data_IF_172533907603
#
_entry.id   IF_172533907603
#
_cell.length_a   1.000
_cell.length_b   1.000
_cell.length_c   1.000
_cell.angle_alpha   90.00
_cell.angle_beta   90.00
_cell.angle_gamma   90.00
#
_symmetry.space_group_name_H-M   'P 1'
#
loop_
_entity.id
_entity.type
_entity.pdbx_description
1 polymer ?
#
# COMPACT_ATOMS: atom_id res chain seq x y z
N UNK A 1 2.08 61.08 44.68
CA UNK A 1 1.43 60.06 45.98
C UNK A 1 0.32 58.98 45.42
N UNK A 2 0.76 57.84 45.33
CA UNK A 2 0.20 56.06 45.32
C UNK A 2 -0.22 56.24 44.04
N UNK A 3 0.19 54.44 43.91
CA UNK A 3 0.07 53.64 43.41
C UNK A 3 -1.54 52.89 43.49
N UNK A 4 -2.55 52.76 42.65
CA UNK A 4 -3.32 51.14 42.61
C UNK A 4 -2.83 50.30 41.01
N UNK A 5 -2.49 49.16 41.62
CA UNK A 5 -1.98 48.03 40.54
C UNK A 5 -3.51 47.40 40.22
N UNK A 6 -3.16 47.01 39.46
CA UNK A 6 -4.15 45.76 38.41
C UNK A 6 -3.67 44.54 37.54
N UNK A 7 -2.85 43.63 38.18
CA UNK A 7 -3.13 41.89 38.03
C UNK A 7 -2.69 41.48 36.16
N UNK A 8 -1.78 41.14 36.12
CA UNK A 8 -1.74 40.11 35.43
C UNK A 8 -2.68 38.97 34.70
N UNK A 9 -3.52 38.57 33.62
CA UNK A 9 -3.72 37.21 33.63
C UNK A 9 -3.48 37.02 31.90
N UNK A 10 -2.72 36.39 31.61
CA UNK A 10 -1.96 35.60 30.87
C UNK A 10 -3.30 34.83 30.31
N UNK A 11 -3.41 34.42 28.84
CA UNK A 11 -3.81 33.96 28.28
C UNK A 11 -3.00 33.15 27.50
N UNK A 12 -1.73 32.53 27.77
CA UNK A 12 -0.96 31.32 27.11
C UNK A 12 -1.93 30.70 26.36
N UNK A 13 -1.68 30.91 24.89
CA UNK A 13 -1.76 30.26 23.60
C UNK A 13 -1.47 29.61 24.10
N UNK A 14 -2.01 27.72 24.61
CA UNK A 14 -1.82 26.61 24.09
C UNK A 14 -1.76 25.86 23.00
N UNK A 15 -0.79 26.44 22.25
CA UNK A 15 -0.49 25.63 20.73
C UNK A 15 -0.51 24.14 21.35
N UNK A 16 -1.35 23.72 20.60
CA UNK A 16 -1.00 22.04 20.95
C UNK A 16 0.35 21.56 20.01
N UNK A 17 1.19 21.67 21.09
CA UNK A 17 2.57 21.27 20.46
C UNK A 17 2.61 19.76 20.49
N UNK A 18 1.82 19.44 19.14
CA UNK A 18 2.21 18.24 18.69
C UNK A 18 3.34 18.25 17.95
N UNK A 19 4.28 16.78 18.63
CA UNK A 19 5.77 16.58 18.55
C UNK A 19 5.75 16.63 16.99
N UNK A 20 7.12 17.08 16.34
CA UNK A 20 7.16 17.17 14.85
C UNK A 20 7.25 15.57 14.51
N UNK A 21 7.30 14.73 15.49
CA UNK A 21 7.61 13.24 15.00
C UNK A 21 5.96 12.62 14.99
N UNK A 22 5.20 13.40 15.67
CA UNK A 22 3.39 12.79 15.59
C UNK A 22 3.23 13.35 13.95
N UNK A 23 3.41 14.06 13.35
CA UNK A 23 3.35 15.18 12.18
C UNK A 23 4.06 14.28 11.22
N UNK A 24 4.94 13.49 11.38
CA UNK A 24 5.67 12.68 10.65
C UNK A 24 5.39 11.12 9.82
N UNK A 25 4.46 10.93 10.52
CA UNK A 25 4.09 9.69 10.16
C UNK A 25 2.06 9.38 10.03
N UNK A 26 2.13 9.18 8.96
CA UNK A 26 0.33 8.64 8.51
C UNK A 26 0.38 7.63 9.33
N UNK A 27 -0.35 7.30 10.23
CA UNK A 27 -1.66 6.77 11.18
C UNK A 27 -2.48 5.95 10.11
N UNK A 28 -2.73 4.61 10.40
CA UNK A 28 -3.59 4.05 9.72
C UNK A 28 -4.73 3.92 9.96
N UNK A 29 -5.62 5.40 9.75
CA UNK A 29 -7.02 5.40 10.08
C UNK A 29 -7.69 4.22 9.55
N UNK A 30 -7.82 3.74 8.37
CA UNK A 30 -8.73 3.50 6.88
C UNK A 30 -9.01 2.32 6.23
N UNK A 31 -7.83 1.45 6.93
CA UNK A 31 -7.67 0.04 6.29
C UNK A 31 -8.34 -0.63 6.07
N UNK A 32 -9.61 -0.98 7.00
CA UNK A 32 -10.93 -1.85 7.17
C UNK A 32 -11.93 -1.24 5.96
N UNK A 33 -12.03 -0.22 5.94
CA UNK A 33 -12.92 0.90 5.00
C UNK A 33 -11.94 0.41 4.06
N UNK A 34 -11.06 0.54 3.32
CA UNK A 34 -10.39 0.00 1.95
C UNK A 34 -10.76 -1.26 1.49
N UNK A 35 -10.23 -2.17 2.73
CA UNK A 35 -10.46 -3.47 2.65
C UNK A 35 -12.09 -3.67 1.83
N UNK A 36 -12.95 -3.49 3.22
CA UNK A 36 -14.50 -3.42 2.12
C UNK A 36 -14.91 -3.16 1.23
N UNK A 37 -14.22 -1.79 0.68
CA UNK A 37 -13.90 -1.53 -0.52
C UNK A 37 -13.78 -1.99 -2.14
N UNK A 38 -13.12 -2.71 -1.41
CA UNK A 38 -12.20 -4.24 -2.69
C UNK A 38 -12.88 -5.01 -2.25
N UNK A 39 -13.73 -5.43 -1.55
CA UNK A 39 -14.76 -6.92 -1.34
C UNK A 39 -13.28 -7.94 -0.63
N UNK A 40 -12.56 -7.39 0.03
CA UNK A 40 -11.23 -8.19 0.88
C UNK A 40 -11.58 -8.15 2.22
N UNK A 41 -11.97 -9.62 2.61
CA UNK A 41 -11.79 -10.17 3.99
C UNK A 41 -10.92 -10.87 4.14
N UNK A 42 -10.35 -10.89 5.35
CA UNK A 42 -8.80 -11.20 5.70
C UNK A 42 -9.22 -12.37 6.80
N UNK A 43 -8.50 -13.62 6.50
CA UNK A 43 -8.42 -14.07 8.12
C UNK A 43 -7.50 -14.51 8.97
N UNK A 44 -6.07 -13.82 8.63
CA UNK A 44 -4.90 -13.36 9.17
C UNK A 44 -4.92 -11.64 9.90
N UNK A 45 -5.21 -11.62 11.00
CA UNK A 45 -5.34 -10.03 11.58
C UNK A 45 -4.24 -9.45 10.97
N UNK A 46 -4.61 -7.98 10.68
CA UNK A 46 -3.05 -7.12 10.21
C UNK A 46 -2.58 -7.05 9.22
N UNK A 47 -2.87 -8.67 7.79
CA UNK A 47 -2.38 -8.49 7.04
C UNK A 47 -2.32 -8.21 5.62
N UNK A 48 -3.77 -6.91 5.78
CA UNK A 48 -3.59 -5.54 4.69
C UNK A 48 -3.05 -4.58 5.13
N UNK A 49 -2.89 -4.43 6.75
CA UNK A 49 -2.18 -2.98 7.02
C UNK A 49 -1.01 -3.50 6.52
N UNK A 50 -0.29 -4.64 6.69
CA UNK A 50 1.10 -4.74 6.68
C UNK A 50 1.33 -4.89 5.03
N UNK A 51 0.63 -5.32 3.90
CA UNK A 51 0.95 -5.15 3.01
C UNK A 51 1.07 -3.90 2.47
N UNK A 52 0.35 -2.61 3.19
CA UNK A 52 0.56 -1.05 3.13
C UNK A 52 1.58 -0.56 3.93
N UNK A 53 2.47 -1.62 4.45
CA UNK A 53 3.29 -0.88 5.51
C UNK A 53 5.14 -1.52 4.97
N UNK A 54 5.56 -0.50 4.54
CA UNK A 54 6.63 -0.11 3.99
C UNK A 54 7.58 0.18 4.35
N UNK A 55 9.07 -0.82 4.40
CA UNK A 55 9.82 -0.36 5.34
C UNK A 55 10.72 0.41 5.94
N UNK A 56 10.17 1.57 5.56
CA UNK A 56 10.54 3.19 5.90
C UNK A 56 9.60 3.53 6.90
N UNK A 57 8.72 2.93 7.33
CA UNK A 57 7.46 3.29 8.31
C UNK A 57 8.58 2.60 10.11
N UNK A 58 8.56 3.36 10.09
CA UNK A 58 8.90 3.22 11.92
C UNK A 58 10.31 2.90 11.60
N UNK A 59 10.83 2.55 10.70
CA UNK A 59 12.78 2.12 10.19
C UNK A 59 12.17 0.89 10.83
N UNK A 60 11.64 0.05 9.91
CA UNK A 60 10.85 -1.45 9.86
C UNK A 60 11.32 -2.30 10.89
N UNK A 61 11.06 -1.48 12.07
CA UNK A 61 10.86 -2.30 13.45
C UNK A 61 9.36 -2.96 13.84
N UNK A 62 8.02 -2.79 12.52
CA UNK A 62 7.11 -3.16 12.71
C UNK A 62 6.89 -3.95 11.34
N UNK A 63 6.13 -5.33 11.34
CA UNK A 63 5.79 -6.02 10.03
C UNK A 63 5.90 -5.56 9.13
N UNK A 64 6.53 -5.52 8.06
CA UNK A 64 6.57 -4.62 6.73
C UNK A 64 5.78 -5.70 5.65
N UNK A 65 5.65 -4.75 4.39
CA UNK A 65 5.31 -5.72 3.14
C UNK A 65 6.26 -6.17 2.22
N UNK A 66 7.66 -6.50 2.71
CA UNK A 66 8.78 -7.05 1.81
C UNK A 66 8.64 -8.55 1.22
N UNK A 67 7.91 -9.44 2.21
CA UNK A 67 7.88 -10.57 2.48
C UNK A 67 6.42 -10.87 1.60
N UNK A 68 5.20 -10.10 2.23
CA UNK A 68 4.33 -10.11 1.02
C UNK A 68 4.61 -9.75 -0.19
N UNK A 69 5.05 -8.79 -0.64
CA UNK A 69 5.81 -8.19 -2.04
C UNK A 69 6.68 -9.19 -2.95
N UNK A 70 7.38 -10.38 -2.33
CA UNK A 70 8.00 -11.35 -3.14
C UNK A 70 7.14 -12.20 -3.74
N UNK A 71 6.26 -12.51 -2.60
CA UNK A 71 4.86 -13.39 -2.35
C UNK A 71 4.25 -12.63 -3.90
N UNK A 72 3.74 -11.65 -3.62
CA UNK A 72 2.79 -11.25 -4.65
C UNK A 72 3.43 -11.44 -5.88
N UNK A 73 4.56 -10.65 -6.15
CA UNK A 73 5.20 -10.49 -7.41
C UNK A 73 5.12 -12.07 -8.25
N UNK A 74 5.68 -13.16 -7.32
CA UNK A 74 5.29 -14.46 -8.25
C UNK A 74 4.33 -14.94 -8.47
N UNK A 75 3.42 -14.77 -7.76
CA UNK A 75 1.58 -14.55 -8.42
C UNK A 75 1.00 -14.09 -9.30
N UNK A 76 1.53 -12.68 -9.32
CA UNK A 76 1.04 -11.96 -10.53
C UNK A 76 1.70 -11.93 -11.52
N UNK A 77 3.58 -12.57 -11.91
CA UNK A 77 3.44 -12.32 -12.82
C UNK A 77 3.34 -13.99 -13.16
N UNK A 78 2.81 -15.00 -12.80
CA UNK A 78 2.27 -15.91 -13.42
C UNK A 78 0.81 -15.77 -13.79
N UNK A 79 -0.07 -15.54 -13.08
CA UNK A 79 -1.43 -14.82 -13.40
C UNK A 79 -1.14 -14.12 -14.78
N UNK A 80 -0.38 -13.05 -15.06
CA UNK A 80 -0.22 -12.30 -16.03
C UNK A 80 0.05 -12.96 -16.99
N UNK A 81 1.19 -14.04 -17.03
CA UNK A 81 1.83 -15.19 -18.15
C UNK A 81 0.17 -16.09 -18.34
N UNK A 82 -0.45 -16.67 -17.77
CA UNK A 82 -1.63 -17.16 -17.80
C UNK A 82 -2.70 -16.13 -18.46
N UNK A 83 -2.76 -14.87 -18.52
CA UNK A 83 -3.29 -13.74 -19.05
C UNK A 83 -3.48 -13.62 -20.70
N UNK A 84 -1.54 -13.93 -20.69
CA UNK A 84 -1.56 -13.43 -21.99
C UNK A 84 -1.80 -14.88 -22.78
N UNK A 85 -1.22 -15.94 -22.32
CA UNK A 85 -1.37 -17.39 -22.60
C UNK A 85 -3.07 -17.13 -23.75
N UNK A 86 -3.98 -17.30 -22.70
CA UNK A 86 -5.26 -16.82 -22.85
C UNK A 86 -5.84 -16.08 -23.62
N UNK A 87 -5.00 -14.60 -23.97
CA UNK A 87 -5.59 -13.49 -24.93
C UNK A 87 -4.93 -13.86 -26.21
N UNK A 88 -3.50 -14.38 -26.42
CA UNK A 88 -3.28 -14.82 -27.71
C UNK A 88 -3.01 -15.99 -27.77
N UNK A 89 -3.26 -16.99 -27.14
CA UNK A 89 -3.27 -18.26 -27.76
C UNK A 89 -1.95 -19.22 -27.07
N UNK A 90 -2.44 -20.69 -27.25
CA UNK A 90 -1.29 -21.40 -27.10
C UNK A 90 0.03 -21.51 -27.65
N UNK A 91 0.10 -21.09 -29.08
CA UNK A 91 1.87 -21.13 -29.43
C UNK A 91 2.12 -19.08 -29.64
N UNK A 92 1.49 -18.66 -28.49
CA UNK A 92 1.88 -17.07 -28.13
C UNK A 92 4.14 -17.05 -28.07
N UNK A 93 4.40 -16.69 -28.94
CA UNK A 93 5.77 -16.64 -28.62
C UNK A 93 6.42 -15.81 -27.40
N UNK A 94 7.62 -16.31 -26.71
CA UNK A 94 8.28 -15.91 -25.41
C UNK A 94 8.60 -14.67 -25.34
N UNK A 95 8.90 -13.91 -26.29
CA UNK A 95 9.06 -12.20 -26.37
C UNK A 95 7.65 -11.59 -25.92
N UNK A 96 6.45 -12.04 -26.97
CA UNK A 96 5.43 -11.30 -26.26
C UNK A 96 4.51 -11.74 -24.93
N UNK A 97 4.47 -12.75 -24.44
CA UNK A 97 4.35 -13.16 -22.83
C UNK A 97 5.25 -12.06 -22.38
N UNK A 98 6.88 -12.04 -22.66
CA UNK A 98 7.32 -10.94 -21.32
C UNK A 98 6.81 -9.70 -21.68
N UNK A 99 6.51 -9.12 -22.75
CA UNK A 99 6.30 -7.43 -23.26
C UNK A 99 4.49 -7.39 -22.17
N UNK A 100 3.94 -8.85 -22.42
CA UNK A 100 2.83 -8.30 -21.58
C UNK A 100 2.61 -8.37 -20.55
N UNK A 101 3.67 -9.51 -19.69
CA UNK A 101 4.05 -9.29 -18.13
C UNK A 101 4.50 -7.90 -17.70
N UNK A 102 5.80 -7.71 -18.33
CA UNK A 102 6.39 -6.62 -18.11
C UNK A 102 5.33 -5.11 -18.13
N UNK A 103 4.88 -5.04 -19.15
CA UNK A 103 4.54 -3.69 -19.18
C UNK A 103 3.17 -3.39 -18.00
N UNK A 104 2.75 -4.70 -17.66
CA UNK A 104 1.99 -4.40 -16.37
C UNK A 104 2.49 -4.41 -15.19
N UNK A 105 3.83 -5.16 -15.24
CA UNK A 105 4.62 -4.78 -13.77
C UNK A 105 5.65 -4.19 -13.63
N UNK A 106 5.05 -2.96 -14.64
CA UNK A 106 6.19 -1.16 -14.68
C UNK A 106 5.48 -0.65 -13.08
N UNK A 107 6.52 0.02 -13.11
CA UNK A 107 6.36 0.76 -11.76
C UNK A 107 5.57 1.56 -11.96
N UNK A 108 5.70 2.40 -12.89
CA UNK A 108 4.45 3.60 -13.48
C UNK A 108 2.97 2.47 -13.39
N UNK A 109 2.60 1.44 -14.20
CA UNK A 109 1.45 1.03 -14.20
C UNK A 109 1.16 0.53 -12.76
N UNK A 110 1.24 0.15 -12.17
CA UNK A 110 1.33 -0.59 -10.18
C UNK A 110 1.24 0.59 -9.75
N UNK A 111 1.68 1.78 -9.76
CA UNK A 111 1.85 3.07 -9.23
C UNK A 111 0.10 3.31 -9.83
N UNK A 112 -0.26 3.74 -10.87
CA UNK A 112 -1.27 3.95 -11.25
C UNK A 112 -2.59 2.92 -10.67
N UNK A 113 -2.34 1.84 -10.61
CA UNK A 113 -3.23 0.89 -10.06
C UNK A 113 -3.22 1.29 -8.70
N UNK A 114 -2.33 1.48 -7.72
CA UNK A 114 -2.46 1.75 -6.15
C UNK A 114 -3.53 3.21 -6.06
N UNK A 115 -3.27 4.22 -6.98
CA UNK A 115 -3.97 5.10 -6.88
C UNK A 115 -5.15 4.81 -7.22
N UNK A 116 -5.41 4.08 -8.25
CA UNK A 116 -7.20 3.99 -8.41
C UNK A 116 -7.65 2.93 -7.39
N UNK A 117 -6.77 2.10 -6.59
CA UNK A 117 -7.67 1.16 -5.51
C UNK A 117 -7.50 2.26 -4.48
N UNK A 118 -7.41 3.11 -4.68
CA UNK A 118 -7.51 4.42 -3.30
C UNK A 118 -6.72 3.70 -2.15
N UNK A 119 -5.82 3.18 -2.06
CA UNK A 119 -4.88 2.69 -0.81
C UNK A 119 -4.14 3.53 0.02
N UNK A 120 -3.90 4.72 -0.86
CA UNK A 120 -3.07 5.58 -0.14
C UNK A 120 -3.04 6.27 1.53
N UNK A 121 -4.81 5.93 1.76
CA UNK A 121 -4.86 6.32 3.04
C UNK A 121 -4.87 5.37 4.16
N UNK A 122 -4.86 3.68 3.39
CA UNK A 122 -3.66 2.75 4.07
C UNK A 122 -2.65 3.05 4.04
N UNK A 123 -1.74 3.93 3.54
CA UNK A 123 -0.52 2.76 3.42
C UNK A 123 0.63 3.99 4.42
N UNK A 124 1.58 3.56 4.86
CA UNK A 124 2.80 3.63 6.15
C UNK A 124 3.68 3.43 5.47
N UNK A 125 4.50 5.09 5.56
CA UNK A 125 5.81 4.99 5.24
C UNK A 125 6.36 6.27 5.73
N UNK A 126 7.58 6.50 5.91
CA UNK A 126 8.25 7.66 6.30
C UNK A 126 8.32 9.12 5.59
N UNK A 127 7.43 9.79 5.86
CA UNK A 127 7.24 11.16 4.70
C UNK A 127 8.74 11.69 4.53
N UNK A 128 9.67 11.71 5.31
CA UNK A 128 10.38 12.15 5.31
C UNK A 128 11.64 11.77 4.33
N UNK A 129 11.49 10.24 4.41
CA UNK A 129 12.36 9.91 3.63
C UNK A 129 11.83 9.32 2.24
N UNK A 130 10.75 9.17 2.30
CA UNK A 130 9.56 8.73 1.21
C UNK A 130 8.42 9.22 1.33
N UNK A 131 8.51 9.98 0.00
CA UNK A 131 6.84 10.12 -0.47
C UNK A 131 6.03 8.92 -0.64
N UNK A 132 4.98 8.93 -1.12
CA UNK A 132 4.60 8.30 -1.76
C UNK A 132 4.56 7.92 -3.16
N UNK A 133 6.17 7.62 -3.13
CA UNK A 133 7.16 7.02 -4.77
C UNK A 133 6.13 6.26 -5.39
N UNK A 134 6.61 6.25 -6.75
CA UNK A 134 6.06 5.15 -7.54
C UNK A 134 6.31 3.89 -7.29
N UNK A 135 7.44 3.90 -6.45
CA UNK A 135 8.34 2.17 -5.68
C UNK A 135 7.28 1.68 -4.37
N UNK A 136 7.46 2.60 -4.10
CA UNK A 136 6.29 2.46 -2.49
C UNK A 136 5.38 2.15 -2.73
N UNK A 137 4.35 2.65 -4.14
CA UNK A 137 2.71 2.11 -4.26
C UNK A 137 2.93 0.75 -4.90
N UNK A 138 4.24 0.41 -6.60
CA UNK A 138 3.65 -0.46 -6.78
C UNK A 138 4.25 -1.85 -5.87
N UNK A 139 5.38 -1.42 -5.12
CA UNK A 139 5.77 -2.56 -3.68
C UNK A 139 4.31 -3.35 -3.32
N UNK A 140 3.54 -2.17 -3.11
CA UNK A 140 2.49 -2.03 -2.09
C UNK A 140 1.38 -2.96 -2.37
N UNK A 141 0.94 -2.52 -4.32
CA UNK A 141 -0.22 -3.54 -5.02
C UNK A 141 0.69 -5.15 -4.75
N UNK A 142 1.87 -5.47 -5.14
CA UNK A 142 2.37 -6.42 -5.17
C UNK A 142 2.16 -7.30 -3.73
N UNK A 143 2.56 -6.50 -2.39
CA UNK A 143 2.39 -7.03 -1.68
C UNK A 143 0.77 -7.18 -0.76
N UNK A 144 -0.42 -6.57 -1.30
CA UNK A 144 -1.73 -6.77 -1.64
C UNK A 144 -2.31 -8.25 -2.57
N UNK A 145 -1.53 -8.61 -3.75
CA UNK A 145 -1.59 -9.48 -3.79
C UNK A 145 -1.24 -10.55 -3.40
N UNK A 146 0.14 -10.01 -2.92
CA UNK A 146 0.79 -11.35 -1.98
C UNK A 146 -0.07 -11.40 -0.55
N UNK A 147 -0.60 -10.64 0.05
CA UNK A 147 -1.35 -11.08 1.29
C UNK A 147 -2.66 -12.01 0.76
N UNK A 148 -3.24 -11.74 -0.27
CA UNK A 148 -4.71 -12.26 -0.80
C UNK A 148 -4.15 -13.88 -0.97
N UNK A 149 -3.00 -13.96 -1.62
CA UNK A 149 -2.62 -14.97 -1.95
C UNK A 149 -2.65 -15.81 -0.88
N UNK A 150 -1.55 -15.40 0.07
CA UNK A 150 -1.43 -16.22 1.40
C UNK A 150 -2.41 -16.27 2.37
N UNK A 151 -3.48 -15.46 2.63
CA UNK A 151 -4.49 -15.29 3.16
C UNK A 151 -5.80 -16.35 2.79
N UNK A 152 -6.23 -16.67 1.27
CA UNK A 152 -7.56 -17.03 0.63
C UNK A 152 -6.59 -17.97 -0.39
N UNK A 153 -5.44 -17.91 -0.76
CA UNK A 153 -4.64 -19.01 -2.07
C UNK A 153 -5.08 -18.54 -3.51
N UNK A 154 -4.86 -19.14 -4.45
CA UNK A 154 -4.67 -19.34 -5.79
C UNK A 154 -6.05 -18.67 -6.38
N UNK A 155 -6.94 -19.28 -6.49
CA UNK A 155 -8.29 -18.97 -7.02
C UNK A 155 -8.66 -17.40 -6.27
N UNK A 156 -8.84 -16.99 -5.25
CA UNK A 156 -9.47 -15.51 -5.10
C UNK A 156 -8.54 -14.51 -5.24
N UNK A 157 -6.86 -14.79 -5.52
CA UNK A 157 -5.78 -13.97 -5.87
C UNK A 157 -6.07 -13.96 -7.81
N UNK A 158 -6.54 -14.81 -8.24
CA UNK A 158 -6.34 -14.57 -9.24
C UNK A 158 -8.14 -13.89 -9.79
N UNK A 159 -9.48 -14.12 -9.15
CA UNK A 159 -10.42 -13.04 -9.02
C UNK A 159 -9.81 -11.72 -8.92
N UNK A 160 -9.25 -11.55 -7.81
CA UNK A 160 -8.78 -10.34 -7.54
C UNK A 160 -8.01 -9.06 -8.53
N UNK A 161 -6.53 -9.83 -8.84
CA UNK A 161 -6.30 -10.01 -10.14
C UNK A 161 -6.96 -9.06 -11.47
N UNK A 162 -7.78 -10.37 -11.66
CA UNK A 162 -8.79 -9.88 -12.91
C UNK A 162 -9.51 -8.99 -13.14
N UNK A 163 -9.77 -8.49 -11.65
CA UNK A 163 -10.79 -7.32 -11.76
C UNK A 163 -10.18 -6.56 -11.39
N UNK A 164 -9.10 -6.14 -10.98
CA UNK A 164 -8.75 -4.76 -10.41
C UNK A 164 -7.05 -4.40 -11.14
N UNK A 165 -6.69 -5.33 -11.81
CA UNK A 165 -5.11 -5.08 -12.22
C UNK A 165 -5.09 -5.22 -13.78
N UNK A 166 -5.53 -6.27 -13.90
CA UNK A 166 -6.11 -6.54 -15.59
C UNK A 166 -6.53 -5.92 -16.59
#
# INVERSE_FOLDING_TARGET
MLRAAFTMHGAQRRAFHISRQQLAEKSAVNTDQIAQKLNLSFRTEGIFQQALTHKSFKHGKVPTNERLEAVGQRALSQMLTDAAVAKHGSEVKADVLKKFVGERMELQALAARFDTLGLLDGAQYDLRTNAASNVVKAKAVKAVVGAVYHDQGWNATKEFVNKHLV
#
